data_IF_347554510350
#
_entry.id   IF_347554510350
#
_cell.length_a   1.000
_cell.length_b   1.000
_cell.length_c   1.000
_cell.angle_alpha   90.00
_cell.angle_beta   90.00
_cell.angle_gamma   90.00
#
_symmetry.space_group_name_H-M   'P 1'
#
loop_
_entity.id
_entity.type
_entity.pdbx_description
1 polymer ?
#
# COMPACT_ATOMS: atom_id res chain seq x y z
N UNK A 1 31.81 23.11 36.42
CA UNK A 1 32.22 22.33 35.42
C UNK A 1 30.80 21.17 35.33
N UNK A 2 30.50 21.08 34.07
CA UNK A 2 29.39 20.40 34.15
C UNK A 2 29.66 19.35 33.69
N UNK A 3 28.16 17.99 33.63
CA UNK A 3 27.85 16.98 33.12
C UNK A 3 27.12 15.84 34.21
N UNK A 4 26.09 15.77 34.19
CA UNK A 4 24.98 14.89 33.70
C UNK A 4 24.84 13.59 33.72
N UNK A 5 24.15 12.90 33.85
CA UNK A 5 23.55 11.56 34.96
C UNK A 5 22.14 11.38 34.62
N UNK A 6 21.69 10.68 33.72
CA UNK A 6 20.59 9.97 33.63
C UNK A 6 19.79 10.37 34.17
N UNK A 7 18.07 10.89 33.53
CA UNK A 7 16.48 10.61 33.57
C UNK A 7 16.35 9.46 33.56
N UNK A 8 16.60 7.82 33.90
CA UNK A 8 15.73 6.84 33.59
C UNK A 8 14.15 7.33 33.15
N UNK A 9 14.10 7.10 31.76
CA UNK A 9 12.37 6.90 31.84
C UNK A 9 11.68 6.02 31.99
N UNK A 10 10.50 6.21 32.83
CA UNK A 10 9.97 5.12 33.51
C UNK A 10 9.22 4.38 31.92
N UNK A 11 9.14 3.09 32.53
CA UNK A 11 8.73 2.19 31.07
C UNK A 11 7.37 2.09 31.20
N UNK A 12 6.68 2.33 29.51
CA UNK A 12 5.86 2.85 29.32
C UNK A 12 4.46 1.67 30.22
N UNK A 13 4.01 2.04 30.79
CA UNK A 13 2.75 0.79 31.73
C UNK A 13 1.82 0.86 30.11
N UNK A 14 1.84 -0.67 30.33
CA UNK A 14 0.70 -1.12 28.66
C UNK A 14 -0.53 -0.82 28.72
N UNK A 15 -1.07 0.36 28.73
CA UNK A 15 -2.71 0.47 28.71
C UNK A 15 -3.25 -0.22 27.75
N UNK A 16 -4.12 -1.06 27.80
CA UNK A 16 -5.13 -2.19 26.65
C UNK A 16 -5.83 -1.17 25.94
N UNK A 17 -6.10 -0.06 25.47
CA UNK A 17 -7.17 0.66 24.69
C UNK A 17 -6.34 0.34 23.26
N UNK A 18 -6.32 -0.96 22.50
CA UNK A 18 -5.75 -1.01 21.56
C UNK A 18 -6.08 -0.61 20.32
N UNK A 19 -6.92 0.79 19.84
CA UNK A 19 -6.53 1.28 18.44
C UNK A 19 -5.85 1.68 18.63
N UNK A 20 -3.83 1.22 18.06
CA UNK A 20 -3.01 1.84 18.04
C UNK A 20 -2.93 2.34 16.72
N UNK A 21 -3.28 3.77 16.83
CA UNK A 21 -2.77 4.53 15.16
C UNK A 21 -1.31 3.85 14.82
N UNK A 22 -1.69 2.87 13.69
CA UNK A 22 -0.27 3.08 12.56
C UNK A 22 0.07 4.28 12.29
N UNK A 23 0.14 4.89 12.88
CA UNK A 23 0.90 6.49 12.29
C UNK A 23 1.55 5.88 11.05
N UNK A 24 1.01 6.16 9.61
CA UNK A 24 1.85 5.92 8.34
C UNK A 24 3.12 7.04 8.59
N UNK A 25 3.96 6.08 8.81
CA UNK A 25 5.07 7.26 8.78
C UNK A 25 5.19 7.72 7.06
N UNK A 26 5.42 9.21 7.22
CA UNK A 26 5.30 10.14 6.25
C UNK A 26 6.70 9.87 6.20
N UNK A 27 7.24 9.36 5.05
CA UNK A 27 8.57 9.19 4.54
C UNK A 27 8.77 10.54 3.79
N UNK A 28 9.67 11.28 4.17
CA UNK A 28 9.93 12.65 4.30
C UNK A 28 10.57 12.94 2.62
N UNK A 29 10.06 12.78 2.03
CA UNK A 29 10.01 12.78 -0.29
C UNK A 29 9.74 14.04 -0.04
N UNK A 30 11.27 14.82 -0.78
CA UNK A 30 11.15 16.31 -1.28
C UNK A 30 9.97 16.20 -2.53
N UNK A 31 9.36 16.51 -3.07
CA UNK A 31 8.23 16.15 -3.73
C UNK A 31 9.01 16.49 -5.36
N UNK A 32 8.86 15.67 -6.04
CA UNK A 32 9.63 14.82 -7.32
C UNK A 32 8.60 15.77 -8.49
N UNK A 33 9.45 16.97 -9.50
CA UNK A 33 8.54 17.52 -10.23
C UNK A 33 7.92 16.69 -11.56
N UNK A 34 6.64 16.48 -11.03
CA UNK A 34 5.66 15.51 -11.68
C UNK A 34 5.70 15.79 -13.25
N UNK A 35 6.96 14.83 -14.04
CA UNK A 35 7.03 15.29 -15.49
C UNK A 35 5.38 14.85 -16.26
N UNK A 36 4.62 15.91 -17.35
CA UNK A 36 3.81 15.56 -18.04
C UNK A 36 2.72 14.32 -17.75
N UNK A 37 1.73 14.79 -17.60
CA UNK A 37 0.26 14.43 -16.98
C UNK A 37 -0.53 13.87 -18.27
N UNK A 38 0.08 12.83 -18.96
CA UNK A 38 0.02 12.06 -19.86
C UNK A 38 -1.07 10.88 -19.34
N UNK A 39 -1.90 10.29 -20.16
CA UNK A 39 -2.52 9.03 -19.90
C UNK A 39 -1.44 8.07 -19.12
N UNK A 40 -1.51 7.51 -17.87
CA UNK A 40 -0.62 6.63 -17.39
C UNK A 40 -0.54 5.40 -18.84
N UNK A 41 0.76 5.13 -18.63
CA UNK A 41 0.97 3.67 -19.71
C UNK A 41 1.51 2.26 -18.47
N UNK A 42 1.63 2.24 -17.10
CA UNK A 42 0.96 1.72 -16.10
C UNK A 42 0.79 2.15 -14.77
N UNK A 43 0.12 1.17 -14.05
CA UNK A 43 -0.76 1.03 -13.25
C UNK A 43 -0.59 -0.08 -11.94
N UNK A 44 0.68 0.63 -11.00
CA UNK A 44 0.79 -0.24 -10.02
C UNK A 44 -0.77 -0.04 -8.87
N UNK A 45 -1.59 -1.76 -8.86
CA UNK A 45 -2.35 -1.48 -8.13
C UNK A 45 -2.39 -2.75 -6.80
N UNK A 46 -1.87 -2.08 -5.67
CA UNK A 46 -2.13 -3.08 -4.17
C UNK A 46 -3.54 -3.56 -3.88
N UNK A 47 -3.38 -4.22 -3.63
CA UNK A 47 -5.05 -5.13 -3.12
C UNK A 47 -5.77 -5.12 -4.06
N UNK A 48 -5.44 -5.42 -5.76
CA UNK A 48 -6.71 -6.18 -6.14
C UNK A 48 -7.19 -7.09 -6.10
N UNK A 49 -7.33 -8.43 -4.93
CA UNK A 49 -8.14 -9.07 -4.49
C UNK A 49 -9.09 -8.66 -3.39
N UNK A 50 -8.74 -7.66 -3.11
CA UNK A 50 -9.73 -6.95 -1.60
C UNK A 50 -10.99 -6.64 -2.56
N UNK A 51 -12.10 -6.17 -1.59
CA UNK A 51 -13.46 -6.05 -2.02
C UNK A 51 -13.25 -4.58 -2.79
N UNK A 52 -13.21 -3.40 -2.66
CA UNK A 52 -12.57 -2.85 -3.66
C UNK A 52 -12.04 -2.76 -4.65
N UNK A 53 -10.91 -2.87 -4.65
CA UNK A 53 -9.95 -3.76 -5.47
C UNK A 53 -9.98 -4.44 -6.66
N UNK A 54 -11.00 -5.44 -6.25
CA UNK A 54 -11.89 -6.25 -7.68
C UNK A 54 -12.47 -5.01 -8.64
N UNK A 55 -13.21 -4.61 -8.06
CA UNK A 55 -14.08 -3.41 -8.69
C UNK A 55 -12.72 -2.63 -9.99
N UNK A 56 -12.28 -2.05 -8.81
CA UNK A 56 -11.04 -0.92 -9.54
C UNK A 56 -10.17 -1.31 -10.93
N UNK A 57 -10.44 -3.04 -9.91
CA UNK A 57 -8.88 -3.61 -11.45
C UNK A 57 -10.11 -3.67 -13.11
N UNK A 58 -11.27 -3.93 -12.28
CA UNK A 58 -12.19 -4.65 -13.11
C UNK A 58 -12.53 -3.15 -14.77
N UNK A 59 -12.65 -2.01 -13.51
CA UNK A 59 -13.05 -0.63 -13.83
C UNK A 59 -12.32 -0.43 -15.20
N UNK A 60 -10.64 -0.45 -13.92
CA UNK A 60 -9.41 0.10 -15.06
C UNK A 60 -8.95 -0.98 -16.46
N UNK A 61 -9.17 -1.77 -16.26
CA UNK A 61 -9.04 -2.73 -17.26
C UNK A 61 -10.04 -1.99 -18.61
N UNK A 62 -11.17 -1.41 -18.29
CA UNK A 62 -12.30 -0.99 -18.92
C UNK A 62 -11.94 0.14 -20.06
N UNK A 63 -11.16 0.81 -18.96
CA UNK A 63 -11.36 2.65 -18.78
C UNK A 63 -9.52 3.04 -19.63
N UNK A 64 -8.85 2.01 -19.12
CA UNK A 64 -7.24 2.24 -19.89
C UNK A 64 -6.64 1.47 -20.39
N UNK A 65 -5.68 1.83 -21.48
CA UNK A 65 -4.52 0.98 -22.16
C UNK A 65 -3.57 0.91 -21.29
N UNK A 66 -3.75 0.74 -20.37
CA UNK A 66 -2.47 0.75 -19.38
C UNK A 66 -2.07 -0.61 -18.95
N UNK A 67 -0.51 -0.63 -18.42
CA UNK A 67 -0.33 -1.96 -18.26
C UNK A 67 -0.54 -2.20 -16.52
N UNK A 68 -1.67 -3.05 -16.17
CA UNK A 68 -2.23 -3.00 -15.15
C UNK A 68 -1.04 -4.14 -14.18
N UNK A 69 0.12 -3.71 -13.03
CA UNK A 69 0.78 -4.21 -12.27
C UNK A 69 -0.35 -4.69 -10.71
N UNK A 70 -0.26 -6.34 -10.98
CA UNK A 70 -1.04 -6.14 -9.71
C UNK A 70 -0.64 -7.09 -8.65
N UNK A 71 0.12 -6.64 -7.50
CA UNK A 71 0.93 -7.67 -6.77
C UNK A 71 -0.12 -8.27 -5.61
N UNK A 72 0.06 -9.92 -5.82
CA UNK A 72 -1.00 -10.48 -5.17
C UNK A 72 -0.12 -11.65 -4.23
N UNK A 73 -0.69 -11.83 -3.11
CA UNK A 73 -0.42 -12.79 -2.31
C UNK A 73 -0.62 -14.22 -2.77
N UNK A 74 0.59 -15.23 -3.32
CA UNK A 74 0.11 -16.18 -3.91
C UNK A 74 1.50 -17.28 -3.88
N UNK A 75 1.63 -18.48 -4.30
CA UNK A 75 3.02 -19.06 -3.63
C UNK A 75 3.87 -18.71 -5.45
N UNK A 76 3.17 -18.19 -6.84
CA UNK A 76 3.52 -17.55 -7.70
C UNK A 76 2.78 -16.84 -8.39
N UNK A 77 3.39 -16.39 -9.63
CA UNK A 77 2.45 -15.38 -10.61
C UNK A 77 1.43 -16.21 -11.36
N UNK A 78 1.38 -17.95 -11.43
CA UNK A 78 0.30 -18.65 -12.36
C UNK A 78 -1.08 -18.51 -11.53
N UNK A 79 -0.65 -19.16 -10.08
CA UNK A 79 -1.98 -18.71 -9.33
C UNK A 79 -2.24 -17.43 -8.39
N UNK A 80 -1.26 -16.23 -8.38
CA UNK A 80 -1.78 -15.20 -8.55
C UNK A 80 -2.54 -14.52 -9.57
N UNK A 81 -2.13 -14.93 -11.09
CA UNK A 81 -3.54 -14.96 -12.09
C UNK A 81 -4.82 -15.38 -11.93
N UNK A 82 -4.54 -16.86 -11.96
CA UNK A 82 -6.36 -17.28 -11.36
C UNK A 82 -6.76 -16.74 -10.17
N UNK A 83 -6.21 -16.43 -9.34
CA UNK A 83 -7.05 -15.51 -8.00
C UNK A 83 -7.45 -14.36 -8.30
N UNK A 84 -6.73 -13.44 -9.39
CA UNK A 84 -7.07 -12.45 -9.54
C UNK A 84 -8.24 -12.64 -10.62
N UNK A 85 -7.96 -13.21 -11.17
CA UNK A 85 -8.93 -13.16 -12.84
C UNK A 85 -10.39 -14.11 -11.67
N UNK A 86 -10.42 -15.19 -11.06
CA UNK A 86 -11.63 -15.38 -10.20
C UNK A 86 -12.17 -13.98 -9.47
N UNK A 87 -11.31 -12.91 -8.47
CA UNK A 87 -11.85 -12.08 -8.14
C UNK A 87 -12.18 -10.96 -9.02
N UNK A 88 -12.03 -10.97 -10.07
CA UNK A 88 -12.78 -9.60 -11.05
C UNK A 88 -13.50 -10.21 -11.35
N UNK A 89 -13.97 -11.44 -11.96
CA UNK A 89 -15.53 -11.70 -12.19
C UNK A 89 -16.17 -12.21 -11.72
N UNK A 90 -15.99 -12.00 -10.37
CA UNK A 90 -17.13 -11.85 -9.09
C UNK A 90 -17.60 -10.77 -8.28
#
# INVERSE_FOLDING_TARGET
MASAGGTRTPAATRSTSGWRSSRIRRSASTPRPLRGTGRPTHILLSGATGFLGAFLTRRLIDVTDAELLCPVRADDADDGTVLLHYRIRH
#
